data_IF_952376258040
#
_entry.id   IF_952376258040
#
_cell.length_a   1.000
_cell.length_b   1.000
_cell.length_c   1.000
_cell.angle_alpha   90.00
_cell.angle_beta   90.00
_cell.angle_gamma   90.00
#
_symmetry.space_group_name_H-M   'P 1'
#
loop_
_entity.id
_entity.type
_entity.pdbx_description
1 polymer ?
#
# COMPACT_ATOMS: atom_id res chain seq x y z
N UNK A 1 10.21 3.60 -9.10
CA UNK A 1 10.10 2.67 -8.42
C UNK A 1 8.95 2.51 -7.60
N UNK A 2 8.84 1.44 -7.50
CA UNK A 2 7.63 1.10 -6.41
C UNK A 2 7.15 0.29 -5.57
N UNK A 3 7.26 0.77 -4.10
CA UNK A 3 6.99 -0.59 -3.44
C UNK A 3 6.05 -1.19 -3.09
N UNK A 4 5.53 -2.08 -2.92
CA UNK A 4 4.21 -2.94 -2.57
C UNK A 4 4.91 -3.24 -1.03
N UNK A 5 3.98 -3.17 0.36
CA UNK A 5 4.37 -3.10 1.31
C UNK A 5 3.22 -3.66 2.53
N UNK A 6 3.60 -4.32 3.33
CA UNK A 6 2.60 -5.30 4.20
C UNK A 6 2.70 -4.27 5.54
N UNK A 7 1.84 -3.67 6.63
CA UNK A 7 2.02 -3.11 7.72
C UNK A 7 1.82 -4.28 8.58
N UNK A 8 2.07 -4.54 9.51
CA UNK A 8 1.91 -6.15 10.83
C UNK A 8 2.57 -5.34 11.71
N UNK A 9 1.51 -5.24 12.70
CA UNK A 9 2.05 -4.25 13.96
C UNK A 9 2.78 -3.43 14.00
N UNK A 10 4.46 -3.73 14.40
CA UNK A 10 5.21 -2.40 14.75
C UNK A 10 5.53 -2.48 13.46
N UNK A 11 5.21 -3.10 12.34
CA UNK A 11 6.98 -3.74 11.15
C UNK A 11 6.53 -3.47 9.88
N UNK A 12 6.75 -2.58 9.07
CA UNK A 12 6.84 -2.91 7.39
C UNK A 12 7.66 -4.02 7.15
N UNK A 13 6.71 -4.30 5.96
CA UNK A 13 7.27 -5.44 5.26
C UNK A 13 7.46 -5.70 3.49
N UNK A 14 8.79 -5.39 3.10
CA UNK A 14 8.47 -5.79 2.13
C UNK A 14 7.72 -6.58 1.04
N UNK A 15 6.62 -6.52 0.31
CA UNK A 15 6.09 -7.53 -0.33
C UNK A 15 7.19 -7.84 -1.69
N UNK A 16 6.92 -6.65 -2.59
CA UNK A 16 7.46 -6.51 -3.91
C UNK A 16 8.05 -5.16 -4.23
N UNK A 17 9.48 -5.68 -5.25
CA UNK A 17 9.71 -4.13 -5.40
C UNK A 17 9.49 -4.13 -7.32
N UNK A 18 8.99 -2.94 -7.70
CA UNK A 18 8.61 -2.84 -9.09
C UNK A 18 9.24 -1.57 -9.77
N UNK A 19 10.01 -2.08 -10.90
CA UNK A 19 10.96 -0.98 -11.64
C UNK A 19 9.95 -0.82 -13.07
N UNK A 20 9.41 0.40 -13.14
CA UNK A 20 8.33 0.88 -13.84
C UNK A 20 9.27 2.03 -14.63
N UNK A 21 9.54 1.84 -16.41
CA UNK A 21 10.38 3.13 -16.68
C UNK A 21 9.37 4.52 -16.70
N UNK A 22 8.12 4.42 -17.01
CA UNK A 22 7.26 5.54 -16.80
C UNK A 22 6.78 6.03 -15.83
N UNK A 23 7.29 6.94 -15.28
CA UNK A 23 6.64 7.69 -14.21
C UNK A 23 5.45 7.93 -14.06
N UNK A 24 4.56 8.44 -15.23
CA UNK A 24 3.02 8.42 -15.44
C UNK A 24 2.00 7.32 -15.48
N UNK A 25 3.13 6.03 -15.89
CA UNK A 25 2.30 4.74 -15.82
C UNK A 25 2.40 4.14 -14.61
N UNK A 26 3.61 4.47 -13.55
CA UNK A 26 3.51 4.36 -12.35
C UNK A 26 2.51 4.60 -11.23
N UNK A 27 1.97 5.85 -11.43
CA UNK A 27 0.95 6.74 -10.53
C UNK A 27 -0.72 6.88 -11.07
N UNK A 28 -0.83 6.65 -12.19
CA UNK A 28 -2.25 6.95 -12.86
C UNK A 28 -3.12 5.66 -12.21
N UNK A 29 -3.93 6.00 -11.69
CA UNK A 29 -5.38 5.50 -11.37
C UNK A 29 -5.85 5.22 -12.56
N UNK A 30 -6.10 4.45 -13.21
CA UNK A 30 -6.76 4.79 -14.19
C UNK A 30 -7.14 2.65 -14.55
N UNK A 31 -7.86 1.79 -15.07
CA UNK A 31 -8.44 0.19 -15.21
C UNK A 31 -7.43 0.43 -16.29
N UNK A 32 -6.83 0.63 -17.30
CA UNK A 32 -5.78 1.06 -18.40
C UNK A 32 -4.55 0.55 -17.87
N UNK A 33 -4.39 1.32 -16.64
CA UNK A 33 -2.77 2.03 -16.20
C UNK A 33 -2.20 0.94 -15.16
N UNK A 34 -3.92 0.42 -14.95
CA UNK A 34 -3.76 -1.25 -13.98
C UNK A 34 -3.61 -2.61 -14.42
N UNK A 35 -4.01 -2.65 -15.86
CA UNK A 35 -3.41 -3.93 -16.63
C UNK A 35 -2.60 -3.65 -17.30
N UNK A 36 -2.02 -2.23 -17.67
CA UNK A 36 -0.52 -2.11 -18.35
C UNK A 36 0.33 -2.67 -17.39
N UNK A 37 0.02 -2.04 -16.07
CA UNK A 37 1.21 -2.46 -15.15
C UNK A 37 1.35 -3.86 -14.74
N UNK A 38 0.11 -4.98 -15.12
CA UNK A 38 0.40 -6.37 -14.49
C UNK A 38 1.29 -6.61 -15.90
N UNK A 39 1.58 -6.03 -17.08
CA UNK A 39 2.75 -6.80 -17.90
C UNK A 39 4.05 -6.19 -17.64
N UNK A 40 4.09 -5.40 -16.66
CA UNK A 40 5.46 -5.28 -16.04
C UNK A 40 6.19 -6.68 -15.36
N UNK A 41 7.56 -7.16 -15.73
CA UNK A 41 8.27 -8.03 -14.60
C UNK A 41 7.82 -7.20 -12.95
N UNK A 42 7.22 -7.67 -12.20
CA UNK A 42 6.91 -7.14 -11.09
C UNK A 42 8.55 -7.23 -9.97
N UNK A 43 9.78 -8.01 -10.52
CA UNK A 43 10.94 -8.37 -10.07
C UNK A 43 10.93 -9.80 -9.25
N UNK A 44 11.74 -10.09 -8.73
CA UNK A 44 12.12 -11.74 -8.01
C UNK A 44 11.28 -11.93 -6.89
N UNK A 45 11.15 -12.80 -6.56
CA UNK A 45 10.20 -12.82 -5.00
C UNK A 45 11.72 -12.22 -3.96
N UNK A 46 11.56 -11.48 -3.15
CA UNK A 46 11.97 -11.18 -2.59
C UNK A 46 13.30 -12.01 -1.26
N UNK A 47 12.70 -12.83 -1.26
CA UNK A 47 13.45 -13.95 -0.15
C UNK A 47 14.36 -14.28 -1.35
N UNK A 48 14.17 -14.53 -2.38
CA UNK A 48 15.27 -14.89 -3.86
C UNK A 48 16.53 -14.06 -4.04
N UNK A 49 16.54 -12.65 -3.35
CA UNK A 49 17.13 -12.17 -3.38
C UNK A 49 18.66 -12.10 -2.59
N UNK A 50 19.77 -11.76 -2.90
CA UNK A 50 20.66 -11.89 -2.06
C UNK A 50 20.90 -10.70 -1.08
N UNK A 51 20.81 -11.29 0.47
CA UNK A 51 20.55 -10.91 2.12
C UNK A 51 20.74 -9.49 1.96
N UNK A 52 22.42 -9.06 1.16
CA UNK A 52 22.81 -7.54 1.33
C UNK A 52 21.93 -6.79 0.87
N UNK A 53 21.56 -6.94 -0.34
CA UNK A 53 20.64 -6.07 -1.42
C UNK A 53 19.19 -6.13 -0.68
N UNK A 54 18.55 -7.09 -0.13
CA UNK A 54 17.62 -7.31 0.82
C UNK A 54 17.56 -5.74 1.62
N UNK A 55 18.67 -6.02 2.80
CA UNK A 55 18.98 -5.30 3.43
C UNK A 55 18.73 -3.75 3.02
N UNK A 56 19.85 -3.69 1.73
CA UNK A 56 19.77 -2.53 1.41
C UNK A 56 18.37 -1.58 0.77
N UNK A 57 17.35 -2.37 0.40
CA UNK A 57 16.44 -2.36 -0.10
C UNK A 57 15.19 -1.52 1.71
N UNK A 58 15.62 -2.27 2.16
CA UNK A 58 15.09 -2.01 3.61
C UNK A 58 15.58 -0.28 4.46
N UNK A 59 16.61 -0.50 4.41
CA UNK A 59 17.26 0.29 4.67
C UNK A 59 17.14 1.90 3.69
N UNK A 60 17.02 2.00 2.46
CA UNK A 60 16.81 2.92 1.09
C UNK A 60 15.12 3.28 1.99
N UNK A 61 14.39 2.67 2.43
CA UNK A 61 12.90 2.45 2.89
C UNK A 61 13.35 3.56 4.58
N UNK A 62 13.78 3.10 5.21
CA UNK A 62 13.82 3.81 6.50
C UNK A 62 14.38 5.27 6.43
N UNK A 63 15.41 4.67 5.57
CA UNK A 63 15.55 6.39 5.19
C UNK A 63 14.99 7.35 4.46
N UNK A 64 13.99 7.28 3.96
CA UNK A 64 12.79 7.95 3.46
C UNK A 64 11.39 8.23 3.81
N UNK A 65 11.72 6.93 4.92
CA UNK A 65 9.76 6.50 5.45
C UNK A 65 10.02 7.26 7.05
N UNK A 66 11.41 7.44 7.42
CA UNK A 66 11.51 7.56 8.75
C UNK A 66 11.57 6.59 9.64
N UNK A 67 10.76 6.74 10.51
CA UNK A 67 10.26 5.89 11.90
C UNK A 67 9.13 4.87 10.98
N UNK A 68 9.54 4.02 11.21
CA UNK A 68 8.67 2.48 10.32
C UNK A 68 7.34 2.19 11.15
N UNK A 69 8.13 2.39 12.58
CA UNK A 69 7.27 2.10 13.71
C UNK A 69 5.90 2.79 13.77
N UNK A 70 6.50 4.16 14.06
CA UNK A 70 5.11 5.19 14.08
C UNK A 70 4.55 5.16 13.01
N UNK A 71 5.23 5.08 11.37
CA UNK A 71 4.22 4.67 10.82
C UNK A 71 3.22 4.02 10.19
N UNK A 72 3.50 2.62 10.88
CA UNK A 72 2.82 0.97 10.55
C UNK A 72 2.08 1.31 11.78
N UNK A 73 1.85 1.93 13.02
CA UNK A 73 1.72 2.37 14.26
C UNK A 73 -0.18 3.16 13.47
N UNK A 74 0.36 4.43 13.07
CA UNK A 74 -0.20 5.27 12.36
C UNK A 74 -0.88 4.76 10.78
N UNK A 75 -0.94 3.85 10.24
CA UNK A 75 -1.79 3.01 9.42
C UNK A 75 -2.46 2.37 10.13
N UNK A 76 -2.66 1.24 10.97
CA UNK A 76 -3.51 0.56 11.67
C UNK A 76 -4.43 1.58 12.19
N UNK A 77 -3.98 2.77 13.16
CA UNK A 77 -4.99 3.50 14.00
C UNK A 77 -5.60 3.98 12.86
N UNK A 78 -5.19 4.26 11.71
CA UNK A 78 -6.16 5.55 10.84
C UNK A 78 -7.16 4.60 10.39
N UNK A 79 -6.74 3.29 9.55
CA UNK A 79 -7.64 2.68 9.16
C UNK A 79 -9.02 1.74 9.82
N UNK A 80 -8.59 1.50 11.34
CA UNK A 80 -10.05 1.43 12.44
C UNK A 80 -10.61 2.99 12.25
N UNK A 81 -10.11 4.08 12.70
CA UNK A 81 -10.58 5.27 12.56
C UNK A 81 -11.85 5.39 11.35
N UNK A 82 -11.09 5.20 10.01
CA UNK A 82 -11.50 5.41 8.78
C UNK A 82 -12.93 4.27 8.30
N UNK A 83 -12.93 3.26 9.04
CA UNK A 83 -13.55 2.40 8.67
C UNK A 83 -14.57 2.55 9.52
N UNK A 84 -14.62 3.03 10.19
CA UNK A 84 -15.66 2.95 11.83
C UNK A 84 -16.51 4.47 10.96
N UNK A 85 -15.73 5.46 10.32
CA UNK A 85 -16.99 6.35 9.92
C UNK A 85 -17.08 6.16 8.81
N UNK A 86 -16.77 5.06 8.02
CA UNK A 86 -17.66 4.98 6.46
C UNK A 86 -18.77 3.79 7.11
N UNK A 87 -18.38 2.88 8.00
CA UNK A 87 -19.38 2.34 8.74
C UNK A 87 -20.54 3.01 9.21
N UNK A 88 -20.53 4.14 9.59
CA UNK A 88 -21.49 5.13 10.36
C UNK A 88 -22.49 5.54 9.02
N UNK A 89 -21.52 6.19 8.18
CA UNK A 89 -22.21 7.11 6.64
C UNK A 89 -22.68 6.13 6.09
N UNK A 90 -22.40 4.57 5.80
CA UNK A 90 -23.14 3.53 5.52
C UNK A 90 -24.23 3.42 5.59
N UNK A 91 -24.62 3.35 7.59
CA UNK A 91 -25.98 2.83 7.92
C UNK A 91 -26.83 4.28 7.49
N UNK A 92 -26.17 5.25 7.71
CA UNK A 92 -26.99 6.58 7.57
C UNK A 92 -27.59 6.23 6.07
N UNK A 93 -26.80 6.26 4.75
CA UNK A 93 -27.39 6.44 4.10
C UNK A 93 -28.48 4.85 4.24
N UNK A 94 -28.10 3.87 4.29
CA UNK A 94 -29.04 2.58 4.09
C UNK A 94 -30.67 3.25 4.82
N UNK A 95 -30.48 3.87 6.04
CA UNK A 95 -31.52 4.50 7.05
C UNK A 95 -32.60 5.43 6.06
N UNK A 96 -31.49 6.33 5.32
CA UNK A 96 -32.58 6.99 4.39
C UNK A 96 -33.02 6.44 3.12
N UNK A 97 -32.66 5.30 2.77
CA UNK A 97 -33.06 4.81 1.42
C UNK A 97 -34.33 4.39 2.10
N UNK A 98 -34.55 3.06 3.22
CA UNK A 98 -35.28 2.66 3.80
C UNK A 98 -36.50 3.59 3.91
N UNK A 99 -36.16 4.52 4.64
CA UNK A 99 -37.02 5.83 5.06
C UNK A 99 -37.83 6.24 3.47
N UNK A 100 -37.29 6.29 2.63
CA UNK A 100 -37.77 7.01 1.22
C UNK A 100 -38.73 5.64 0.26
N UNK A 101 -38.38 4.47 1.15
CA UNK A 101 -39.68 3.38 0.42
C UNK A 101 -40.69 3.50 0.93
#
# INVERSE_FOLDING_TARGET
VTFNCTAEFEDIYIDQVIFTKDSKLAIEDTAQADFDRTNIYPGPLLEDLDERVSESLYDYLTERLGDEKQLAEFIHNFIQFKEQSEYVNWLSDLEDFLRKC
#
